data_IF_602032405613
#
_entry.id   IF_602032405613
#
_cell.length_a   1.000
_cell.length_b   1.000
_cell.length_c   1.000
_cell.angle_alpha   90.00
_cell.angle_beta   90.00
_cell.angle_gamma   90.00
#
_symmetry.space_group_name_H-M   'P 1'
#
loop_
_entity.id
_entity.type
_entity.pdbx_description
1 polymer ?
#
# COMPACT_ATOMS: atom_id res chain seq x y z
N UNK A 1 2.20 -30.99 0.14
CA UNK A 1 0.41 -31.16 0.69
C UNK A 1 0.15 -29.66 0.82
N UNK A 2 -0.43 -29.57 -0.12
CA UNK A 2 -1.76 -27.98 -0.37
C UNK A 2 -2.67 -28.02 1.04
N UNK A 3 -2.65 -27.22 1.99
CA UNK A 3 -3.53 -26.88 2.76
C UNK A 3 -4.82 -25.85 2.34
N UNK A 4 -5.78 -26.68 1.94
CA UNK A 4 -6.63 -26.03 1.38
C UNK A 4 -7.32 -24.82 2.48
N UNK A 5 -7.65 -23.57 2.29
CA UNK A 5 -7.92 -22.49 3.47
C UNK A 5 -9.78 -22.80 3.62
N UNK A 6 -9.81 -23.78 4.85
CA UNK A 6 -10.92 -23.85 4.98
C UNK A 6 -12.13 -22.67 5.10
N UNK A 7 -12.79 -22.40 3.89
CA UNK A 7 -13.64 -21.17 4.09
C UNK A 7 -14.58 -21.49 5.32
N UNK A 8 -14.92 -20.97 6.60
CA UNK A 8 -15.81 -21.13 7.43
C UNK A 8 -17.24 -20.96 6.32
N UNK A 9 -17.89 -21.45 6.60
CA UNK A 9 -19.59 -21.63 6.47
C UNK A 9 -19.75 -20.81 7.61
N UNK A 10 -20.59 -19.89 7.67
CA UNK A 10 -20.59 -19.37 8.95
C UNK A 10 -22.11 -18.77 8.52
N UNK A 11 -23.37 -19.19 9.40
CA UNK A 11 -24.58 -18.51 9.23
C UNK A 11 -24.60 -17.74 8.97
N UNK A 12 -24.71 -16.33 7.83
CA UNK A 12 -24.24 -15.23 7.59
C UNK A 12 -25.01 -14.14 8.35
N UNK A 13 -23.96 -13.63 9.06
CA UNK A 13 -24.03 -12.15 9.51
C UNK A 13 -23.77 -11.03 8.61
N UNK A 14 -24.47 -10.58 7.22
CA UNK A 14 -24.22 -10.18 5.92
C UNK A 14 -23.51 -8.88 6.26
N UNK A 15 -22.37 -8.63 6.13
CA UNK A 15 -21.82 -7.50 6.05
C UNK A 15 -21.63 -6.84 4.62
N UNK A 16 -21.91 -5.91 4.90
CA UNK A 16 -21.94 -5.01 3.09
C UNK A 16 -20.99 -3.58 3.59
N UNK A 17 -21.12 -2.32 2.49
CA UNK A 17 -20.44 -1.40 2.26
C UNK A 17 -21.40 -0.64 3.41
N UNK A 18 -22.21 -0.70 3.26
CA UNK A 18 -23.64 0.31 4.47
C UNK A 18 -23.66 0.13 6.14
N UNK A 19 -23.54 -1.56 6.13
CA UNK A 19 -23.85 -2.23 7.37
C UNK A 19 -22.48 -3.05 7.46
N UNK A 20 -22.10 -3.44 8.93
CA UNK A 20 -21.07 -4.30 9.43
C UNK A 20 -21.56 -4.76 10.51
N UNK A 21 -21.75 -5.77 10.84
CA UNK A 21 -22.33 -6.68 12.41
C UNK A 21 -21.44 -5.99 13.47
N UNK A 22 -22.45 -6.02 14.86
CA UNK A 22 -21.12 -5.84 15.80
C UNK A 22 -20.15 -6.52 15.94
N UNK A 23 -20.58 -7.94 15.65
CA UNK A 23 -19.87 -9.05 16.06
C UNK A 23 -18.49 -8.86 14.68
N UNK A 24 -18.60 -8.40 13.80
CA UNK A 24 -17.33 -7.88 13.05
C UNK A 24 -16.59 -6.66 12.86
N UNK A 25 -17.66 -5.55 13.53
CA UNK A 25 -17.01 -4.54 13.88
C UNK A 25 -15.95 -4.30 14.83
N UNK A 26 -15.92 -5.30 16.08
CA UNK A 26 -15.06 -5.73 17.25
C UNK A 26 -14.36 -6.80 17.13
N UNK A 27 -12.85 -6.53 17.68
CA UNK A 27 -12.24 -7.75 18.17
C UNK A 27 -12.86 -8.75 18.78
N UNK A 28 -12.17 -10.09 19.20
CA UNK A 28 -12.64 -10.71 20.31
C UNK A 28 -12.24 -10.61 21.54
N UNK A 29 -11.04 -9.59 21.99
CA UNK A 29 -11.69 -8.56 23.45
C UNK A 29 -12.41 -7.63 23.48
N UNK A 30 -13.19 -7.28 22.28
CA UNK A 30 -13.69 -6.33 22.54
C UNK A 30 -14.16 -5.09 21.69
N UNK A 31 -12.50 -4.99 21.50
CA UNK A 31 -12.02 -3.08 21.06
C UNK A 31 -12.45 -3.37 20.16
N UNK A 32 -13.30 -2.47 19.74
CA UNK A 32 -13.27 -1.39 17.53
C UNK A 32 -12.20 -2.08 16.77
N UNK A 33 -12.62 -2.70 16.10
CA UNK A 33 -11.77 -2.90 14.83
C UNK A 33 -12.33 -2.18 13.28
N UNK A 34 -13.25 -1.42 13.67
CA UNK A 34 -13.96 -0.49 12.73
C UNK A 34 -13.93 1.03 13.07
N UNK A 35 -13.11 1.91 12.75
CA UNK A 35 -13.14 3.11 13.12
C UNK A 35 -13.66 4.25 12.47
N UNK A 36 -14.09 3.94 11.49
CA UNK A 36 -15.09 4.76 10.53
C UNK A 36 -15.83 3.71 9.30
N UNK A 37 -17.15 4.06 9.06
CA UNK A 37 -18.00 3.36 7.98
C UNK A 37 -18.65 4.77 7.50
N UNK A 38 -18.21 5.54 6.34
CA UNK A 38 -18.79 6.20 5.58
C UNK A 38 -19.09 5.50 4.08
N UNK A 39 -20.02 6.19 3.21
CA UNK A 39 -20.30 5.35 1.74
C UNK A 39 -19.17 5.56 0.88
N UNK A 40 -18.03 6.32 1.22
CA UNK A 40 -17.26 6.47 0.24
C UNK A 40 -15.47 5.64 1.46
N UNK A 41 -15.94 5.66 2.35
CA UNK A 41 -14.53 5.27 3.09
C UNK A 41 -14.70 4.37 4.17
N UNK A 42 -14.23 3.59 4.24
CA UNK A 42 -14.43 2.17 5.71
C UNK A 42 -12.69 2.54 5.65
N UNK A 43 -12.48 2.75 7.42
CA UNK A 43 -11.17 2.49 7.99
C UNK A 43 -11.16 1.73 9.12
N UNK A 44 -10.56 0.99 8.91
CA UNK A 44 -10.28 -0.28 9.96
C UNK A 44 -8.63 -0.93 10.41
N UNK A 45 -8.88 -1.09 11.51
CA UNK A 45 -7.60 -1.18 11.93
C UNK A 45 -7.67 -1.86 13.95
N UNK A 46 -6.30 -2.10 14.12
CA UNK A 46 -6.58 -3.04 15.69
C UNK A 46 -5.67 -1.63 16.47
N UNK A 47 -6.27 -0.61 17.14
CA UNK A 47 -5.12 0.40 18.09
C UNK A 47 -4.57 0.18 18.76
N UNK A 48 -4.48 -1.15 19.24
CA UNK A 48 -3.71 -1.66 20.59
C UNK A 48 -2.35 -2.60 19.56
N UNK A 49 -2.50 -2.89 18.35
CA UNK A 49 -1.06 -3.37 17.31
C UNK A 49 -0.56 -1.91 16.88
N UNK A 50 -1.47 -0.38 16.65
CA UNK A 50 -0.47 0.24 16.42
C UNK A 50 -0.02 1.28 17.12
N UNK A 51 -0.37 1.20 18.40
CA UNK A 51 -0.17 1.58 19.74
C UNK A 51 1.20 0.51 20.35
N UNK A 52 1.24 -0.37 20.16
CA UNK A 52 2.05 -1.48 20.54
C UNK A 52 3.36 -1.30 19.53
N UNK A 53 3.21 -1.43 18.52
CA UNK A 53 4.41 -1.14 17.16
C UNK A 53 4.79 0.04 17.59
N UNK A 54 4.25 1.55 18.18
CA UNK A 54 4.80 2.77 18.25
C UNK A 54 5.48 2.91 19.14
N UNK A 55 4.90 2.22 20.35
CA UNK A 55 5.73 1.96 21.69
C UNK A 55 7.19 0.76 21.56
N UNK A 56 6.93 -0.01 20.68
CA UNK A 56 8.49 -1.05 20.44
C UNK A 56 9.14 -0.28 19.29
N UNK A 57 8.91 1.24 19.08
CA UNK A 57 10.24 2.01 18.06
C UNK A 57 10.13 1.73 16.58
N UNK A 58 8.77 1.90 16.74
CA UNK A 58 8.24 1.88 15.09
C UNK A 58 9.01 3.02 14.33
N UNK A 59 10.07 2.57 13.30
CA UNK A 59 10.55 4.01 12.81
C UNK A 59 9.90 3.94 11.39
N UNK A 60 9.27 3.29 10.77
CA UNK A 60 8.76 3.65 9.49
C UNK A 60 7.57 3.35 9.31
N UNK A 61 6.53 3.80 8.76
CA UNK A 61 5.31 3.54 8.38
C UNK A 61 5.48 3.31 6.58
N UNK A 62 4.92 2.13 5.86
CA UNK A 62 5.01 1.69 4.78
C UNK A 62 3.67 2.14 4.18
N UNK A 63 2.73 3.28 3.25
CA UNK A 63 1.88 3.09 2.84
C UNK A 63 1.68 3.10 1.08
N UNK A 64 0.73 2.10 0.90
CA UNK A 64 0.80 2.00 -0.67
C UNK A 64 -0.95 2.22 -0.96
N UNK A 65 -1.49 2.99 -2.09
CA UNK A 65 -2.79 3.02 -2.23
C UNK A 65 -3.16 3.63 -3.40
N UNK A 66 -4.10 3.38 -4.22
CA UNK A 66 -4.56 3.73 -5.35
C UNK A 66 -5.64 4.60 -5.13
N UNK A 67 -5.24 5.76 -4.20
CA UNK A 67 -6.30 6.86 -4.22
C UNK A 67 -6.02 8.36 -4.63
N UNK A 68 -6.77 8.71 -5.22
CA UNK A 68 -6.29 10.27 -5.42
C UNK A 68 -6.62 11.54 -5.14
N UNK A 69 -7.54 11.29 -3.67
CA UNK A 69 -8.14 12.47 -3.05
C UNK A 69 -7.10 12.23 -2.08
N UNK A 70 -6.46 13.71 -1.67
CA UNK A 70 -5.73 14.39 -0.51
C UNK A 70 -6.31 14.01 0.78
N UNK A 71 -8.13 14.31 0.86
CA UNK A 71 -8.43 14.48 1.93
C UNK A 71 -8.94 12.70 2.24
N UNK A 72 -8.95 11.58 1.46
CA UNK A 72 -8.91 10.18 1.82
C UNK A 72 -7.39 10.17 3.06
N UNK A 73 -6.65 10.76 2.03
CA UNK A 73 -5.21 10.31 2.75
C UNK A 73 -5.10 10.84 4.01
N UNK A 74 -5.42 12.37 4.23
CA UNK A 74 -5.44 12.94 5.20
C UNK A 74 -6.51 12.37 6.64
N UNK A 75 -7.49 11.75 6.10
CA UNK A 75 -8.24 10.79 6.85
C UNK A 75 -7.34 9.64 7.87
N UNK A 76 -7.16 8.70 6.19
CA UNK A 76 -6.46 7.40 6.92
C UNK A 76 -4.82 7.77 8.20
N UNK A 77 -4.41 8.98 7.61
CA UNK A 77 -3.00 9.31 7.99
C UNK A 77 -3.46 10.13 9.45
N UNK A 78 -4.51 10.06 9.74
CA UNK A 78 -5.11 11.49 10.71
C UNK A 78 -5.38 9.63 12.23
N UNK A 79 -5.79 8.99 11.31
CA UNK A 79 -6.68 7.64 12.89
C UNK A 79 -5.14 7.48 12.65
N UNK A 80 -4.10 7.33 11.99
CA UNK A 80 -2.70 6.42 12.82
C UNK A 80 -1.96 7.47 13.62
N UNK A 81 -2.20 8.89 13.26
CA UNK A 81 -1.51 9.77 14.46
C UNK A 81 -1.95 9.93 15.22
N UNK A 82 -3.94 9.89 15.62
CA UNK A 82 -4.39 10.10 16.86
C UNK A 82 -3.65 8.97 17.64
N UNK A 83 -3.38 7.62 16.92
CA UNK A 83 -2.81 6.38 17.72
C UNK A 83 -1.59 6.63 18.46
N UNK A 84 -1.02 7.24 17.35
CA UNK A 84 0.48 7.80 18.49
C UNK A 84 0.42 8.54 19.13
N UNK A 85 -0.13 9.90 19.07
CA UNK A 85 -0.70 10.72 19.80
C UNK A 85 -1.45 9.97 21.48
N UNK A 86 -2.04 9.44 21.41
CA UNK A 86 -3.03 8.67 22.38
C UNK A 86 -1.28 7.72 23.14
N UNK A 87 -0.31 7.34 22.36
CA UNK A 87 0.63 6.11 23.04
C UNK A 87 2.02 6.82 22.95
N UNK A 88 2.64 6.61 21.69
CA UNK A 88 4.14 7.56 21.78
C UNK A 88 4.04 7.44 20.39
N UNK A 89 4.81 9.16 20.60
CA UNK A 89 4.93 9.38 19.30
C UNK A 89 6.41 9.48 18.47
N UNK A 90 6.43 8.67 17.43
CA UNK A 90 8.00 7.96 17.14
C UNK A 90 8.68 9.01 16.42
N UNK A 91 9.94 9.34 17.42
CA UNK A 91 10.69 10.65 17.41
C UNK A 91 11.40 10.72 15.59
N UNK A 92 11.72 9.41 15.22
CA UNK A 92 12.46 9.37 13.62
C UNK A 92 10.94 9.26 12.28
N UNK A 93 10.05 9.23 12.92
CA UNK A 93 8.98 8.75 11.90
C UNK A 93 9.83 8.90 10.45
N UNK A 94 10.06 7.18 9.16
CA UNK A 94 10.34 7.62 7.90
C UNK A 94 9.09 7.05 7.39
N UNK A 95 8.51 7.78 6.68
CA UNK A 95 7.08 6.90 6.17
C UNK A 95 7.60 7.14 4.31
N UNK A 96 7.29 6.28 3.93
CA UNK A 96 7.26 5.76 2.68
C UNK A 96 6.15 5.35 1.51
N UNK A 97 6.15 6.05 0.86
CA UNK A 97 5.01 6.07 -0.08
C UNK A 97 5.33 5.84 -1.48
N UNK A 98 3.60 5.38 -2.05
CA UNK A 98 3.96 5.77 -3.63
C UNK A 98 3.95 7.36 -3.58
N UNK A 99 5.07 7.82 -5.18
CA UNK A 99 4.93 8.74 -5.65
C UNK A 99 3.97 10.22 -5.50
N UNK A 100 2.39 9.27 -4.70
CA UNK A 100 1.23 10.15 -5.04
C UNK A 100 1.61 11.76 -4.92
N UNK A 101 1.48 12.69 -5.29
CA UNK A 101 0.86 13.66 -4.57
C UNK A 101 -0.02 14.28 -3.53
N UNK A 102 -0.87 13.29 -3.92
CA UNK A 102 -1.68 13.45 -2.28
C UNK A 102 -1.43 12.86 -1.07
N UNK A 103 -1.00 11.77 -1.27
CA UNK A 103 -0.34 11.18 0.05
C UNK A 103 0.58 11.64 0.50
N UNK A 104 1.98 12.27 -0.17
CA UNK A 104 2.87 12.93 0.40
C UNK A 104 2.29 14.54 1.10
N UNK A 105 1.46 15.01 0.16
CA UNK A 105 0.85 16.86 0.89
C UNK A 105 -0.07 15.90 1.65
N UNK A 106 -0.63 15.02 2.57
CA UNK A 106 -1.44 14.32 3.34
C UNK A 106 -0.66 13.96 4.98
N UNK A 107 0.43 13.44 3.96
CA UNK A 107 1.43 13.05 5.44
C UNK A 107 2.36 13.99 5.52
N UNK A 108 2.78 15.29 4.68
CA UNK A 108 3.44 16.23 5.33
C UNK A 108 2.81 17.78 6.02
N UNK A 109 1.66 17.22 5.68
CA UNK A 109 0.56 17.91 6.59
C UNK A 109 0.28 17.77 8.46
N UNK A 110 0.28 16.33 8.23
CA UNK A 110 0.05 15.58 9.71
C UNK A 110 1.32 15.17 10.24
N UNK A 111 2.12 14.85 9.88
CA UNK A 111 3.66 14.35 10.28
C UNK A 111 4.74 15.35 10.38
N UNK A 112 4.78 16.41 10.48
CA UNK A 112 5.95 17.81 9.42
C UNK A 112 7.37 17.33 9.53
N UNK A 113 7.38 16.47 11.10
CA UNK A 113 8.75 16.11 11.37
C UNK A 113 9.20 15.16 10.66
N UNK A 114 8.31 14.05 10.27
CA UNK A 114 8.66 12.62 9.24
C UNK A 114 9.29 12.91 8.23
N UNK A 115 10.14 12.11 7.77
CA UNK A 115 11.17 12.12 6.69
C UNK A 115 10.14 11.37 5.49
N UNK A 116 9.49 11.76 5.04
CA UNK A 116 9.03 10.99 3.83
C UNK A 116 10.10 10.65 2.65
N UNK A 117 9.82 9.08 2.21
CA UNK A 117 10.65 8.73 0.90
C UNK A 117 9.99 8.25 0.19
N UNK A 118 10.20 7.75 -1.04
CA UNK A 118 9.52 7.26 -2.70
C UNK A 118 9.93 5.83 -2.03
N UNK A 119 8.56 4.97 -2.44
CA UNK A 119 8.76 3.43 -1.92
C UNK A 119 10.20 2.89 -3.35
N UNK A 120 10.84 2.23 -3.30
CA UNK A 120 11.86 1.65 -4.29
C UNK A 120 10.89 0.75 -5.13
N UNK A 121 9.96 -0.08 -4.80
CA UNK A 121 9.11 -1.00 -5.14
C UNK A 121 8.32 -0.28 -6.57
N UNK A 122 7.47 0.48 -6.04
CA UNK A 122 6.64 1.16 -7.03
C UNK A 122 7.74 1.97 -8.28
N UNK A 123 8.92 2.80 -8.13
CA UNK A 123 9.77 2.44 -8.86
C UNK A 123 10.23 1.96 -9.64
N UNK A 124 10.84 0.83 -9.08
CA UNK A 124 11.56 -0.31 -10.18
C UNK A 124 9.79 -1.12 -11.16
N UNK A 125 8.35 -0.77 -10.53
CA UNK A 125 7.31 -1.33 -11.52
C UNK A 125 7.30 0.01 -12.61
N UNK A 126 7.47 1.19 -12.18
CA UNK A 126 7.55 2.31 -12.80
C UNK A 126 8.36 2.31 -13.88
N UNK A 127 9.61 1.98 -14.00
CA UNK A 127 10.78 1.73 -15.04
C UNK A 127 10.65 0.05 -15.48
N UNK A 128 10.35 -0.39 -15.18
CA UNK A 128 9.73 -2.22 -15.60
C UNK A 128 8.73 -1.60 -16.96
N UNK A 129 7.32 -0.57 -16.45
CA UNK A 129 6.41 -0.98 -17.36
C UNK A 129 6.99 0.67 -18.42
N UNK A 130 7.94 1.49 -17.97
CA UNK A 130 8.25 2.58 -18.62
C UNK A 130 8.81 1.79 -19.77
N UNK A 131 10.43 0.73 -19.70
CA UNK A 131 11.06 -0.05 -20.46
C UNK A 131 9.80 -0.52 -21.61
N UNK A 132 9.20 -1.38 -21.03
CA UNK A 132 8.11 -2.15 -21.79
C UNK A 132 7.65 -1.22 -23.04
N UNK A 133 6.81 -0.42 -22.47
CA UNK A 133 5.85 0.89 -23.19
C UNK A 133 7.12 1.03 -24.55
N UNK A 134 8.46 1.68 -24.39
CA UNK A 134 9.01 2.37 -25.16
C UNK A 134 9.41 1.32 -26.33
N UNK A 135 9.42 0.13 -25.68
CA UNK A 135 9.58 -1.22 -27.09
C UNK A 135 11.59 -2.31 -26.41
N UNK A 136 11.71 -1.41 -25.37
CA UNK A 136 13.15 -1.68 -25.35
C UNK A 136 13.53 -3.60 -24.69
N UNK A 137 12.53 -4.09 -24.04
CA UNK A 137 12.50 -5.53 -23.88
C UNK A 137 13.53 -6.36 -24.41
N UNK A 138 13.33 -6.55 -26.56
CA UNK A 138 13.90 -7.42 -27.28
C UNK A 138 15.30 -6.65 -27.24
N UNK A 139 15.86 -5.45 -26.92
CA UNK A 139 17.43 -5.02 -26.76
C UNK A 139 18.05 -5.74 -25.84
N UNK A 140 17.09 -6.39 -24.63
CA UNK A 140 17.76 -6.71 -23.44
C UNK A 140 18.09 -8.18 -23.64
N UNK A 141 17.60 -9.21 -24.24
CA UNK A 141 17.92 -10.63 -23.68
C UNK A 141 17.24 -11.27 -25.75
N UNK A 142 17.13 -10.83 -26.44
CA UNK A 142 16.69 -11.50 -27.74
C UNK A 142 17.97 -11.11 -28.82
N UNK A 143 17.10 -11.66 -29.93
CA UNK A 143 18.31 -11.47 -31.16
C UNK A 143 18.89 -10.30 -31.66
N UNK A 144 17.81 -9.15 -30.90
CA UNK A 144 18.09 -7.97 -30.99
C UNK A 144 19.07 -6.89 -29.78
N UNK A 145 19.44 -8.06 -28.66
CA UNK A 145 20.41 -7.55 -27.62
C UNK A 145 21.49 -6.29 -28.46
N UNK A 146 21.31 -5.44 -27.20
CA UNK A 146 21.79 -3.82 -27.25
C UNK A 146 23.18 -4.13 -25.90
N UNK A 147 24.20 -4.71 -26.47
CA UNK A 147 25.43 -3.90 -25.24
C UNK A 147 25.17 -2.97 -24.02
N UNK A 148 24.58 -1.73 -25.02
CA UNK A 148 24.41 -0.41 -24.22
C UNK A 148 23.53 -0.27 -24.03
N UNK A 149 22.50 -0.73 -24.29
CA UNK A 149 20.98 -0.78 -23.40
C UNK A 149 21.05 -1.96 -22.42
N UNK A 150 21.59 -2.45 -22.46
CA UNK A 150 21.64 -3.47 -20.94
C UNK A 150 22.65 -2.70 -20.13
N UNK A 151 23.65 -1.93 -20.57
CA UNK A 151 24.59 -1.92 -19.42
C UNK A 151 23.51 -0.70 -18.63
N UNK A 152 23.36 0.16 -19.71
CA UNK A 152 22.28 1.26 -19.27
C UNK A 152 21.23 0.53 -18.00
N UNK A 153 21.03 -0.39 -18.39
CA UNK A 153 19.76 -1.02 -17.54
C UNK A 153 20.17 -1.53 -16.66
N UNK A 154 21.14 -2.43 -16.33
CA UNK A 154 22.04 -2.44 -15.61
C UNK A 154 22.40 -1.05 -13.86
N UNK A 155 22.88 -0.48 -15.01
CA UNK A 155 23.41 1.05 -14.65
C UNK A 155 21.43 1.68 -13.24
N UNK A 156 20.63 1.49 -14.02
CA UNK A 156 19.23 1.71 -13.29
C UNK A 156 19.09 0.61 -11.95
N UNK A 157 19.25 -0.62 -12.19
CA UNK A 157 18.97 -1.40 -11.60
C UNK A 157 20.26 -1.12 -10.14
N UNK A 158 21.59 -1.27 -10.02
CA UNK A 158 22.43 -0.91 -9.53
C UNK A 158 22.13 0.18 -8.49
N UNK A 159 21.39 1.49 -9.09
CA UNK A 159 20.63 2.26 -8.75
C UNK A 159 19.80 2.31 -7.27
N UNK A 160 19.48 0.95 -6.84
CA UNK A 160 18.78 0.33 -5.92
C UNK A 160 17.56 0.11 -6.47
N UNK A 161 17.27 -0.34 -7.61
CA UNK A 161 15.86 -0.78 -8.14
C UNK A 161 15.76 -2.16 -7.74
N UNK A 162 15.03 -2.68 -7.43
CA UNK A 162 14.47 -4.23 -6.90
C UNK A 162 14.23 -4.78 -8.10
N UNK A 163 14.97 -5.87 -8.57
CA UNK A 163 14.57 -6.86 -10.12
C UNK A 163 12.72 -7.30 -8.82
N UNK A 164 11.90 -6.56 -9.51
CA UNK A 164 10.78 -7.17 -9.57
C UNK A 164 10.35 -7.78 -10.29
N UNK A 165 9.98 -9.41 -10.09
CA UNK A 165 9.09 -10.00 -10.78
C UNK A 165 7.70 -10.17 -11.01
N UNK A 166 7.33 -10.17 -12.07
CA UNK A 166 5.60 -9.78 -11.89
C UNK A 166 5.00 -11.31 -11.07
N UNK A 167 3.92 -10.62 -9.88
CA UNK A 167 3.86 -11.66 -9.50
C UNK A 167 2.84 -12.05 -10.17
N UNK A 168 2.22 -13.00 -10.77
CA UNK A 168 1.12 -13.47 -11.07
C UNK A 168 -0.46 -12.85 -10.98
N UNK A 169 -1.03 -11.94 -11.74
CA UNK A 169 -2.26 -11.82 -10.99
C UNK A 169 -3.33 -13.08 -10.41
N UNK A 170 -3.63 -13.61 -9.72
CA UNK A 170 -4.97 -14.12 -9.59
C UNK A 170 -5.63 -13.91 -9.56
N UNK A 171 -6.08 -14.44 -10.92
CA UNK A 171 -7.18 -14.30 -12.21
C UNK A 171 -8.59 -14.99 -11.62
N UNK A 172 -9.01 -13.94 -10.33
CA UNK A 172 -10.28 -14.17 -9.96
C UNK A 172 -11.44 -12.98 -10.57
N UNK A 173 -12.15 -13.87 -11.32
CA UNK A 173 -13.65 -12.83 -11.86
C UNK A 173 -13.68 -11.91 -12.20
N UNK A 174 -14.49 -12.16 -13.64
CA UNK A 174 -14.30 -10.81 -14.79
C UNK A 174 -15.31 -9.25 -13.98
N UNK A 175 -14.39 -8.76 -14.44
CA UNK A 175 -15.15 -7.57 -14.81
C UNK A 175 -13.94 -7.08 -15.66
N UNK A 176 -14.26 -6.65 -16.96
CA UNK A 176 -13.94 -6.14 -18.06
C UNK A 176 -13.93 -4.32 -17.67
N UNK A 177 -13.24 -3.25 -17.18
CA UNK A 177 -13.25 -2.17 -18.27
C UNK A 177 -11.93 -1.63 -18.88
N UNK A 178 -11.97 -1.38 -20.21
CA UNK A 178 -11.30 -1.14 -21.03
C UNK A 178 -10.12 0.35 -21.14
N UNK A 179 -9.33 1.01 -22.02
CA UNK A 179 -8.90 1.88 -21.21
C UNK A 179 -9.24 3.03 -22.14
N UNK A 180 -9.72 3.90 -21.71
CA UNK A 180 -9.81 5.08 -22.86
C UNK A 180 -8.79 5.98 -22.30
N UNK A 181 -8.20 6.68 -23.39
CA UNK A 181 -6.78 7.88 -23.15
C UNK A 181 -6.32 8.48 -22.25
#
# INVERSE_FOLDING_TARGET
>A
MKRALKTHKSDETFANMYHIPDSLSRLLDGSMFVHRLEPTLHVYYNSNTVQMTARSGLYALVADGFIHSNLVYTTIFRHVRDEFVASVFPANLRVVLDFGKASISAVKRLFPDATVKGCAFHLAQTWIRRRDRVGLLPFLSAARKSFEVETWWQTIKASGIPTVRRVPKVLGGDMVHRHVC
#
